data_IF_148044366266
#
_entry.id   IF_148044366266
#
_cell.length_a   1.000
_cell.length_b   1.000
_cell.length_c   1.000
_cell.angle_alpha   90.00
_cell.angle_beta   90.00
_cell.angle_gamma   90.00
#
_symmetry.space_group_name_H-M   'P 1'
#
loop_
_entity.id
_entity.type
_entity.pdbx_description
1 polymer ?
#
# COMPACT_ATOMS: atom_id res chain seq x y z
N UNK A 1 1.80 65.59 -26.89
CA UNK A 1 1.50 64.22 -26.17
C UNK A 1 2.07 63.62 -24.80
N UNK A 2 1.71 63.75 -23.94
CA UNK A 2 2.45 62.98 -22.87
C UNK A 2 1.62 61.56 -22.53
N UNK A 3 2.98 60.29 -22.74
CA UNK A 3 2.58 59.00 -22.31
C UNK A 3 2.89 59.00 -21.17
N UNK A 4 2.27 58.91 -20.32
CA UNK A 4 2.58 58.35 -18.97
C UNK A 4 2.75 56.82 -18.74
N UNK A 5 3.76 56.40 -19.12
CA UNK A 5 4.44 54.88 -18.95
C UNK A 5 4.16 54.61 -16.92
N UNK A 6 3.39 53.98 -16.48
CA UNK A 6 3.35 54.07 -14.86
C UNK A 6 3.59 52.02 -15.36
N UNK A 7 4.39 51.49 -14.59
CA UNK A 7 5.18 50.64 -14.32
C UNK A 7 4.17 49.38 -13.55
N UNK A 8 3.32 48.47 -13.55
CA UNK A 8 2.27 47.72 -12.73
C UNK A 8 3.68 46.61 -11.98
N UNK A 9 4.11 47.06 -10.80
CA UNK A 9 4.88 46.22 -10.26
C UNK A 9 3.86 44.92 -9.93
N UNK A 10 2.71 45.55 -9.45
CA UNK A 10 1.45 44.93 -8.83
C UNK A 10 1.76 43.26 -9.76
N UNK A 11 2.09 42.65 -10.97
CA UNK A 11 1.80 41.73 -11.20
C UNK A 11 2.90 40.41 -11.01
N UNK A 12 4.75 41.78 -10.79
CA UNK A 12 5.79 40.91 -10.17
C UNK A 12 5.50 40.35 -8.90
N UNK A 13 5.15 41.34 -7.82
CA UNK A 13 4.81 40.89 -6.62
C UNK A 13 4.07 39.51 -6.75
N UNK A 14 3.18 39.32 -7.14
CA UNK A 14 1.84 38.39 -7.66
C UNK A 14 2.86 37.05 -7.64
N UNK A 15 3.73 37.25 -8.76
CA UNK A 15 4.19 36.03 -9.56
C UNK A 15 5.93 35.47 -8.64
N UNK A 16 6.00 36.77 -7.77
CA UNK A 16 7.19 36.38 -7.04
C UNK A 16 6.90 35.82 -5.49
N UNK A 17 5.78 36.12 -5.19
CA UNK A 17 5.07 35.71 -4.25
C UNK A 17 4.27 33.55 -4.57
N UNK A 18 3.96 33.94 -5.40
CA UNK A 18 3.85 32.46 -6.02
C UNK A 18 5.30 31.32 -6.56
N UNK A 19 6.01 32.06 -7.02
CA UNK A 19 7.32 31.49 -7.11
C UNK A 19 8.18 30.95 -5.65
N UNK A 20 7.71 31.56 -4.37
CA UNK A 20 8.58 31.63 -3.42
C UNK A 20 7.99 30.71 -2.91
N UNK A 21 6.42 30.14 -2.94
CA UNK A 21 5.39 29.18 -2.66
C UNK A 21 6.49 28.02 -2.88
N UNK A 22 6.60 28.08 -4.15
CA UNK A 22 7.26 26.68 -5.00
C UNK A 22 8.48 26.33 -4.42
N UNK A 23 9.26 27.39 -3.99
CA UNK A 23 10.81 27.06 -3.32
C UNK A 23 10.68 27.37 -1.78
N UNK A 24 9.51 27.20 -0.86
CA UNK A 24 9.54 27.22 0.51
C UNK A 24 8.76 25.74 1.09
N UNK A 25 7.54 25.22 -0.46
CA UNK A 25 6.44 24.03 -0.40
C UNK A 25 7.41 23.18 -1.31
N UNK A 26 6.97 21.48 -0.53
CA UNK A 26 7.47 20.46 -1.32
C UNK A 26 6.14 19.86 -1.08
N UNK A 27 6.01 18.64 -1.98
CA UNK A 27 4.75 17.71 -2.37
C UNK A 27 5.90 16.61 -1.87
N UNK A 28 5.23 15.30 -0.62
CA UNK A 28 5.05 14.52 -0.46
C UNK A 28 4.00 13.11 -0.43
N UNK A 29 4.58 11.92 -1.23
CA UNK A 29 3.65 11.28 -1.85
C UNK A 29 3.70 9.97 -1.39
N UNK A 30 2.59 9.55 -0.87
CA UNK A 30 2.84 8.23 0.09
C UNK A 30 1.99 7.72 1.11
N UNK A 31 2.44 6.75 2.12
CA UNK A 31 0.96 6.45 3.26
C UNK A 31 1.30 7.53 4.42
N UNK A 32 0.86 7.76 5.19
CA UNK A 32 0.13 7.76 6.45
C UNK A 32 -0.87 7.39 7.60
N UNK A 33 -0.39 7.26 8.58
CA UNK A 33 -1.28 6.37 9.29
C UNK A 33 -0.43 5.94 10.35
N UNK A 34 -0.99 4.76 11.55
CA UNK A 34 0.14 3.96 12.44
C UNK A 34 1.14 3.20 11.89
N UNK A 35 1.97 2.67 12.63
CA UNK A 35 3.26 1.67 12.49
C UNK A 35 3.05 0.65 11.44
N UNK A 36 1.91 -0.03 11.73
CA UNK A 36 1.46 -1.64 11.21
C UNK A 36 0.94 -1.02 9.71
N UNK A 37 0.31 0.19 9.54
CA UNK A 37 0.34 0.40 7.81
C UNK A 37 1.84 0.31 7.54
N UNK A 38 2.36 1.60 7.67
CA UNK A 38 4.08 1.66 7.35
C UNK A 38 4.74 0.37 7.09
N UNK A 39 4.88 -0.48 8.31
CA UNK A 39 4.81 -1.93 8.35
C UNK A 39 4.38 -2.60 6.78
N UNK A 40 3.51 -2.37 6.36
CA UNK A 40 2.92 -3.48 5.50
C UNK A 40 3.21 -2.91 4.28
N UNK A 41 2.86 -1.34 4.52
CA UNK A 41 3.39 -0.73 2.70
C UNK A 41 5.28 -1.41 2.50
N UNK A 42 6.11 -0.80 3.53
CA UNK A 42 7.44 -1.20 3.10
C UNK A 42 8.08 -3.19 3.29
N UNK A 43 6.86 -3.69 3.86
CA UNK A 43 7.24 -4.71 3.54
C UNK A 43 6.59 -4.92 2.25
N UNK A 44 5.91 -4.67 1.45
CA UNK A 44 4.79 -4.55 0.21
C UNK A 44 6.30 -4.13 -1.17
N UNK A 45 6.72 -3.23 -0.54
CA UNK A 45 7.85 -2.26 -1.58
C UNK A 45 8.74 -3.11 -1.84
N UNK A 46 9.28 -3.50 -0.84
CA UNK A 46 10.49 -4.06 -0.55
C UNK A 46 10.58 -5.57 -0.45
N UNK A 47 10.04 -6.06 -0.08
CA UNK A 47 9.81 -7.70 0.15
C UNK A 47 10.64 -7.84 1.48
N UNK A 48 9.92 -9.35 1.75
CA UNK A 48 10.80 -9.75 3.42
C UNK A 48 10.18 -11.49 3.34
N UNK A 49 11.18 -11.83 3.98
CA UNK A 49 11.43 -12.84 4.63
C UNK A 49 10.62 -13.12 6.15
N UNK A 50 9.68 -13.23 6.47
CA UNK A 50 8.91 -13.58 7.95
C UNK A 50 9.75 -15.08 8.21
N UNK A 51 10.45 -15.31 9.69
CA UNK A 51 10.80 -16.51 10.26
C UNK A 51 10.15 -16.58 11.63
N UNK A 52 9.84 -18.02 12.04
CA UNK A 52 9.51 -17.91 13.17
C UNK A 52 10.82 -17.48 14.46
N UNK A 53 10.28 -16.78 15.18
CA UNK A 53 11.07 -15.99 16.29
C UNK A 53 11.37 -17.40 17.58
N UNK A 54 10.43 -17.80 18.01
CA UNK A 54 10.59 -18.62 19.82
C UNK A 54 9.66 -19.99 19.80
N UNK A 55 9.14 -20.25 17.96
CA UNK A 55 9.18 -21.51 17.64
C UNK A 55 9.64 -22.00 16.32
N UNK A 56 9.79 -23.18 16.09
CA UNK A 56 10.06 -23.56 14.85
C UNK A 56 9.12 -23.76 13.77
N UNK A 57 8.14 -23.21 13.75
CA UNK A 57 7.15 -23.57 12.78
C UNK A 57 5.99 -22.14 13.11
N UNK A 58 5.75 -21.58 11.95
CA UNK A 58 4.75 -20.28 11.57
C UNK A 58 3.62 -21.09 11.24
N UNK A 59 2.71 -20.40 12.03
CA UNK A 59 1.13 -21.63 11.54
C UNK A 59 0.01 -20.55 10.11
N UNK A 60 0.14 -20.93 9.56
CA UNK A 60 -0.34 -20.40 8.39
C UNK A 60 -2.20 -21.48 8.27
N UNK A 61 -3.33 -20.37 8.75
CA UNK A 61 -4.56 -20.70 8.51
C UNK A 61 -4.20 -21.53 7.26
N UNK A 62 -5.38 -22.17 6.79
CA UNK A 62 -6.10 -23.14 5.56
C UNK A 62 -7.35 -22.30 5.06
N UNK A 63 -7.77 -23.01 4.11
CA UNK A 63 -9.10 -22.28 3.92
C UNK A 63 -10.43 -23.13 4.69
N UNK A 64 -10.13 -24.28 5.55
CA UNK A 64 -10.50 -24.87 6.19
C UNK A 64 -10.42 -24.65 7.89
N UNK A 65 -9.96 -23.24 7.76
CA UNK A 65 -10.23 -22.42 9.60
C UNK A 65 -10.84 -21.83 9.68
N UNK A 66 -11.59 -21.87 10.52
CA UNK A 66 -12.83 -21.20 11.23
C UNK A 66 -12.32 -19.53 11.72
N UNK A 67 -13.03 -18.78 10.94
CA UNK A 67 -12.91 -16.89 11.37
C UNK A 67 -13.04 -16.86 13.11
N UNK A 68 -12.44 -15.94 13.59
CA UNK A 68 -12.48 -15.48 15.17
C UNK A 68 -13.42 -14.67 15.12
N UNK A 69 -13.63 -14.10 16.51
CA UNK A 69 -15.02 -13.14 16.09
C UNK A 69 -14.76 -11.81 15.69
N UNK A 70 -13.22 -11.83 15.56
CA UNK A 70 -13.02 -10.10 14.82
C UNK A 70 -12.88 -10.59 13.13
N UNK A 71 -13.33 -11.84 12.84
CA UNK A 71 -13.37 -11.98 11.81
C UNK A 71 -12.01 -12.40 11.06
N UNK A 72 -10.54 -11.98 11.71
CA UNK A 72 -9.52 -12.79 11.23
C UNK A 72 -9.47 -14.08 11.29
N UNK A 73 -8.27 -14.89 10.58
CA UNK A 73 -7.98 -16.37 10.58
C UNK A 73 -7.58 -16.75 12.41
N UNK A 74 -7.96 -17.24 13.27
CA UNK A 74 -8.00 -17.73 14.05
C UNK A 74 -6.74 -18.43 14.97
N UNK A 75 -6.10 -17.75 15.86
CA UNK A 75 -4.62 -18.33 16.69
C UNK A 75 -5.29 -20.02 16.97
N UNK A 76 -3.88 -21.38 17.04
CA UNK A 76 -4.13 -22.05 17.53
C UNK A 76 -4.87 -22.10 18.89
N UNK A 77 -4.54 -21.59 19.83
CA UNK A 77 -5.47 -21.05 21.02
C UNK A 77 -6.33 -21.12 21.18
N UNK A 78 -7.22 -20.23 20.01
CA UNK A 78 -8.60 -19.62 19.93
C UNK A 78 -9.24 -20.66 19.15
N UNK A 79 -8.66 -21.75 18.35
CA UNK A 79 -8.93 -22.69 17.88
C UNK A 79 -9.09 -23.39 18.23
N UNK A 80 -8.76 -24.04 19.55
CA UNK A 80 -8.53 -25.58 20.69
C UNK A 80 -9.93 -24.90 21.41
N UNK A 81 -9.92 -23.58 21.73
CA UNK A 81 -11.03 -23.11 22.58
C UNK A 81 -12.38 -23.17 21.84
N UNK A 82 -12.35 -23.02 21.01
CA UNK A 82 -13.84 -23.25 19.94
C UNK A 82 -13.96 -24.58 19.98
N UNK A 83 -13.25 -25.37 19.11
CA UNK A 83 -13.33 -26.80 18.91
C UNK A 83 -12.64 -27.41 19.72
N UNK A 84 -13.17 -28.07 21.10
CA UNK A 84 -12.63 -28.65 22.00
C UNK A 84 -12.77 -30.31 21.75
N UNK A 85 -13.88 -30.57 21.04
CA UNK A 85 -14.38 -31.81 20.51
C UNK A 85 -13.35 -32.43 19.44
N UNK A 86 -12.70 -31.62 18.73
CA UNK A 86 -11.96 -31.54 17.47
C UNK A 86 -10.59 -31.56 18.04
N UNK A 87 -9.72 -32.11 18.17
CA UNK A 87 -8.32 -32.15 18.71
C UNK A 87 -7.40 -32.19 17.35
N UNK A 88 -6.70 -31.07 17.00
CA UNK A 88 -5.46 -30.53 16.25
C UNK A 88 -4.37 -31.55 16.78
N UNK A 89 -4.03 -32.21 15.83
CA UNK A 89 -3.16 -33.32 16.01
C UNK A 89 -1.74 -32.74 14.72
N UNK A 90 -0.40 -33.16 14.79
CA UNK A 90 0.55 -32.72 14.01
C UNK A 90 0.53 -33.83 13.03
N UNK A 91 0.58 -33.57 11.31
CA UNK A 91 0.90 -34.99 10.83
C UNK A 91 1.49 -34.17 9.54
N UNK A 92 3.42 -34.65 10.02
CA UNK A 92 4.22 -33.75 9.33
C UNK A 92 4.28 -32.16 9.23
N UNK A 93 4.12 -31.25 8.33
CA UNK A 93 4.34 -29.74 8.21
C UNK A 93 2.40 -29.19 8.18
N UNK A 94 2.03 -30.10 9.03
CA UNK A 94 0.48 -29.56 8.60
C UNK A 94 -0.04 -29.90 10.66
N UNK A 95 -1.18 -28.83 10.89
CA UNK A 95 -1.95 -29.23 12.09
C UNK A 95 -3.18 -29.95 11.33
N UNK A 96 -3.95 -30.68 11.85
CA UNK A 96 -5.44 -31.57 10.76
C UNK A 96 -6.21 -32.04 12.10
N UNK A 97 -7.43 -32.11 12.06
CA UNK A 97 -8.36 -32.90 12.18
C UNK A 97 -8.84 -34.09 11.68
N UNK A 98 -9.13 -35.01 12.77
CA UNK A 98 -10.01 -36.36 11.88
C UNK A 98 -11.14 -35.91 11.12
N UNK A 99 -11.05 -36.37 9.87
CA UNK A 99 -12.43 -35.76 9.16
C UNK A 99 -12.86 -37.24 8.22
N UNK A 100 -13.81 -37.78 8.93
CA UNK A 100 -14.18 -39.00 8.02
C UNK A 100 -14.88 -38.43 6.60
N UNK A 101 -15.54 -37.32 6.29
CA UNK A 101 -16.17 -36.85 5.30
C UNK A 101 -14.76 -36.50 4.09
N UNK A 102 -13.67 -36.12 4.80
CA UNK A 102 -12.89 -35.95 3.88
C UNK A 102 -11.79 -36.99 3.23
N UNK A 103 -11.60 -36.87 1.76
CA UNK A 103 -11.21 -38.14 1.05
C UNK A 103 -9.77 -38.70 1.62
N UNK A 104 -9.38 -38.52 2.05
CA UNK A 104 -8.40 -38.39 3.25
C UNK A 104 -8.27 -38.92 4.83
N UNK A 105 -9.39 -38.89 4.99
CA UNK A 105 -10.00 -39.11 6.82
C UNK A 105 -9.33 -37.50 7.56
N UNK A 106 -8.93 -36.77 6.76
CA UNK A 106 -8.59 -35.42 7.99
C UNK A 106 -8.87 -34.24 7.16
N UNK A 107 -8.83 -33.21 7.65
CA UNK A 107 -8.70 -31.69 7.10
C UNK A 107 -7.51 -31.03 8.02
N UNK A 108 -6.87 -30.26 7.42
CA UNK A 108 -6.06 -29.33 7.36
C UNK A 108 -6.45 -28.29 7.82
N UNK A 109 -5.90 -27.68 9.28
CA UNK A 109 -6.54 -26.45 9.20
C UNK A 109 -5.26 -25.06 9.59
N UNK A 110 -4.30 -25.79 9.81
CA UNK A 110 -2.70 -25.27 9.92
C UNK A 110 -1.61 -25.42 9.12
N UNK A 111 -0.98 -25.04 7.99
CA UNK A 111 0.42 -25.26 7.71
C UNK A 111 1.58 -24.94 8.34
N UNK A 112 2.41 -25.58 8.49
CA UNK A 112 3.51 -25.42 9.35
C UNK A 112 4.80 -24.92 8.50
N UNK A 113 5.23 -23.99 8.74
CA UNK A 113 6.58 -23.48 7.71
C UNK A 113 7.11 -22.54 8.31
N UNK A 114 8.69 -23.20 7.71
CA UNK A 114 9.51 -22.58 9.31
C UNK A 114 9.64 -21.07 8.59
N UNK A 115 9.30 -20.27 7.15
CA UNK A 115 9.62 -18.92 7.15
C UNK A 115 8.60 -18.86 5.78
N UNK A 116 7.87 -17.54 5.42
CA UNK A 116 7.57 -17.13 4.45
C UNK A 116 8.11 -16.20 3.81
N UNK A 117 8.48 -16.30 2.43
CA UNK A 117 9.09 -15.34 1.28
C UNK A 117 7.79 -14.39 1.19
N UNK A 118 8.19 -12.95 1.26
CA UNK A 118 6.91 -12.01 0.55
C UNK A 118 7.53 -11.52 -0.12
N UNK A 119 7.41 -11.46 -1.71
CA UNK A 119 8.13 -10.85 -2.88
C UNK A 119 7.98 -9.59 -2.61
N UNK A 120 8.91 -8.66 -3.00
CA UNK A 120 8.93 -7.50 -3.56
C UNK A 120 7.55 -6.79 -4.47
N UNK A 121 6.92 -5.50 -4.30
CA UNK A 121 5.82 -5.19 -5.21
C UNK A 121 6.19 -3.83 -5.37
N UNK A 122 7.21 -3.12 -5.62
CA UNK A 122 7.59 -2.11 -5.70
C UNK A 122 7.17 -1.05 -6.57
N UNK A 123 5.80 -0.50 -5.92
CA UNK A 123 4.70 0.34 -6.67
C UNK A 123 5.27 1.74 -6.43
N UNK A 124 5.54 2.18 -5.24
CA UNK A 124 6.10 3.12 -5.24
C UNK A 124 7.09 3.52 -6.01
N UNK A 125 8.47 2.99 -5.92
CA UNK A 125 9.72 3.43 -6.55
C UNK A 125 9.37 3.45 -8.10
N UNK A 126 8.29 2.50 -8.65
CA UNK A 126 8.57 2.05 -10.02
C UNK A 126 7.45 3.28 -10.62
N UNK A 127 6.51 3.36 -10.02
CA UNK A 127 5.52 4.94 -10.58
C UNK A 127 6.62 6.05 -10.58
N UNK A 128 7.73 5.92 -9.38
CA UNK A 128 8.02 6.95 -9.73
C UNK A 128 9.49 7.64 -10.90
N UNK A 129 10.03 6.41 -11.47
CA UNK A 129 10.76 5.98 -12.37
C UNK A 129 10.00 6.45 -13.42
N UNK A 130 8.49 5.19 -13.89
CA UNK A 130 7.92 5.44 -14.82
C UNK A 130 7.18 6.62 -15.00
N UNK A 131 7.27 7.82 -14.54
CA UNK A 131 6.73 9.29 -14.47
C UNK A 131 7.39 10.38 -14.31
N UNK A 132 8.76 9.95 -14.18
CA UNK A 132 9.71 11.29 -13.82
C UNK A 132 9.55 12.00 -15.08
N UNK A 133 9.94 11.72 -16.12
CA UNK A 133 9.87 12.92 -17.41
C UNK A 133 7.84 13.60 -17.38
N UNK A 134 7.20 12.79 -16.80
CA UNK A 134 5.59 13.39 -16.79
C UNK A 134 5.81 14.24 -15.99
N UNK A 135 6.07 13.90 -14.60
CA UNK A 135 6.17 15.23 -13.66
C UNK A 135 7.28 16.41 -14.22
N UNK A 136 8.78 16.23 -14.01
CA UNK A 136 9.20 17.11 -14.68
C UNK A 136 8.37 18.23 -15.60
N UNK A 137 8.11 17.43 -17.06
CA UNK A 137 7.08 18.40 -17.75
C UNK A 137 5.88 19.09 -17.09
N UNK A 138 5.34 18.38 -16.32
CA UNK A 138 4.30 19.27 -15.71
C UNK A 138 4.72 20.30 -14.66
N UNK A 139 5.85 19.83 -13.65
CA UNK A 139 6.24 21.26 -13.03
C UNK A 139 6.87 22.35 -14.26
N UNK A 140 7.16 21.89 -15.48
CA UNK A 140 7.85 23.14 -16.08
C UNK A 140 6.66 24.22 -16.58
N UNK A 141 5.92 23.42 -17.19
CA UNK A 141 4.73 23.67 -17.59
C UNK A 141 3.62 24.51 -16.92
N UNK A 142 3.88 23.93 -15.77
CA UNK A 142 3.18 24.52 -14.34
C UNK A 142 3.50 26.07 -14.10
N UNK A 143 5.12 26.06 -14.29
CA UNK A 143 5.76 27.46 -13.54
C UNK A 143 5.66 28.12 -14.66
N UNK A 144 5.74 28.19 -15.77
CA UNK A 144 5.20 29.13 -17.06
C UNK A 144 4.17 29.66 -16.91
N UNK A 145 3.49 28.93 -16.67
CA UNK A 145 1.85 29.79 -16.44
C UNK A 145 1.78 29.91 -14.88
N UNK A 146 2.56 29.76 -14.18
CA UNK A 146 2.20 30.88 -12.76
C UNK A 146 3.14 32.09 -13.51
N UNK A 147 4.24 32.30 -14.10
CA UNK A 147 5.31 33.50 -14.97
C UNK A 147 3.64 33.96 -15.46
N UNK A 148 2.91 33.57 -16.16
CA UNK A 148 2.01 34.34 -17.24
C UNK A 148 0.87 34.84 -16.11
N UNK A 149 0.68 34.55 -14.78
CA UNK A 149 -0.55 35.36 -14.24
C UNK A 149 -1.89 34.36 -14.36
N UNK A 150 -1.79 32.85 -14.84
CA UNK A 150 -2.86 31.61 -15.18
C UNK A 150 -2.80 30.58 -13.95
N UNK A 151 -1.59 30.29 -13.35
CA UNK A 151 -1.63 29.50 -12.07
C UNK A 151 -1.25 30.18 -10.81
N UNK A 152 -1.39 29.14 -9.58
CA UNK A 152 -0.54 29.46 -8.74
C UNK A 152 0.31 28.25 -8.04
N UNK A 153 1.78 28.79 -7.19
CA UNK A 153 2.46 27.67 -6.99
C UNK A 153 1.63 26.78 -6.38
N UNK A 154 0.27 26.53 -5.02
CA UNK A 154 -0.34 25.75 -4.41
C UNK A 154 -0.63 25.05 -5.89
N UNK A 155 -1.51 25.64 -6.29
CA UNK A 155 -2.40 24.76 -7.24
C UNK A 155 -1.42 23.57 -8.85
N UNK A 156 -0.02 24.25 -8.47
CA UNK A 156 1.06 23.03 -9.15
C UNK A 156 1.45 22.17 -8.25
N UNK A 157 1.66 22.05 -6.89
CA UNK A 157 1.80 21.49 -6.18
C UNK A 157 1.04 20.32 -5.64
N UNK A 158 -0.73 20.21 -5.92
CA UNK A 158 -2.06 19.86 -5.37
C UNK A 158 -1.79 19.36 -6.81
N UNK A 159 -1.90 20.00 -8.28
CA UNK A 159 -1.79 19.02 -9.23
C UNK A 159 -0.31 18.32 -8.98
N UNK A 160 0.34 18.52 -9.12
CA UNK A 160 1.65 17.04 -9.06
C UNK A 160 1.28 16.27 -8.23
N UNK A 161 0.67 16.68 -6.82
CA UNK A 161 0.72 15.49 -5.41
C UNK A 161 -0.76 14.67 -6.32
N UNK A 162 -1.75 15.22 -6.70
CA UNK A 162 -3.34 14.62 -7.42
C UNK A 162 -2.68 13.47 -8.45
N UNK A 163 -1.86 13.70 -9.23
CA UNK A 163 -1.50 13.28 -10.45
C UNK A 163 -0.38 12.20 -10.22
N UNK A 164 0.65 11.89 -9.02
CA UNK A 164 1.90 11.42 -8.89
C UNK A 164 0.09 9.98 -7.85
N UNK A 165 -0.32 10.76 -7.15
CA UNK A 165 -1.58 9.32 -6.46
C UNK A 165 -2.06 8.74 -7.26
N UNK A 166 -2.43 9.21 -8.12
CA UNK A 166 -3.22 8.70 -9.20
C UNK A 166 -2.16 7.99 -10.30
N UNK A 167 -1.03 7.75 -10.42
CA UNK A 167 0.32 6.90 -11.04
C UNK A 167 0.53 6.20 -10.22
N UNK A 168 0.50 6.14 -9.05
CA UNK A 168 0.97 5.14 -7.67
C UNK A 168 -0.41 4.06 -8.36
N UNK A 169 -1.69 4.51 -7.81
CA UNK A 169 -2.87 3.93 -7.84
C UNK A 169 -3.12 2.99 -9.05
N UNK A 170 -2.94 3.63 -10.07
CA UNK A 170 -2.04 2.48 -11.69
C UNK A 170 -1.67 1.67 -11.41
N UNK A 171 -0.09 1.65 -11.28
CA UNK A 171 0.77 0.99 -11.17
C UNK A 171 0.53 0.03 -10.26
N UNK A 172 -0.66 0.21 -8.71
CA UNK A 172 -0.62 -0.90 -8.04
C UNK A 172 -1.62 -1.56 -8.45
N UNK A 173 -2.55 -1.14 -9.40
CA UNK A 173 -3.30 -2.35 -10.38
C UNK A 173 -2.36 -2.75 -11.05
N UNK A 174 -2.03 -2.35 -11.83
CA UNK A 174 -0.75 -3.23 -12.99
C UNK A 174 0.09 -3.64 -12.66
N UNK A 175 0.90 -3.81 -11.15
CA UNK A 175 1.25 -4.47 -10.44
C UNK A 175 0.69 -5.86 -10.04
N UNK A 176 0.20 -6.89 -11.27
CA UNK A 176 -0.23 -8.26 -10.81
C UNK A 176 1.41 -9.21 -10.25
N UNK A 177 2.39 -9.08 -10.88
CA UNK A 177 3.39 -10.16 -10.43
C UNK A 177 4.85 -9.50 -9.31
N UNK A 178 4.88 -9.71 -8.63
CA UNK A 178 4.69 -11.25 -8.39
C UNK A 178 2.97 -11.52 -7.77
N UNK A 179 2.54 -12.51 -8.14
CA UNK A 179 0.83 -12.79 -7.38
C UNK A 179 1.16 -12.86 -5.93
N UNK A 180 0.04 -13.45 -5.64
CA UNK A 180 0.17 -14.04 -4.18
C UNK A 180 0.22 -15.09 -4.01
N UNK A 181 0.56 -15.91 -3.11
CA UNK A 181 1.39 -17.43 -2.50
C UNK A 181 -0.22 -18.13 -3.03
N UNK A 182 0.23 -19.23 -4.00
CA UNK A 182 -0.76 -20.31 -4.12
C UNK A 182 -1.64 -20.47 -2.79
N UNK A 183 -1.08 -21.22 -1.61
CA UNK A 183 -1.84 -20.74 -0.65
C UNK A 183 -2.43 -19.83 0.00
N UNK A 184 -2.63 -18.47 -0.35
CA UNK A 184 -3.19 -17.25 -0.31
C UNK A 184 -3.97 -17.02 -0.96
N UNK A 185 -4.05 -17.40 -2.54
CA UNK A 185 -4.54 -17.70 -3.30
C UNK A 185 -6.06 -18.63 -2.71
N UNK A 186 -5.95 -19.73 -2.65
CA UNK A 186 -6.88 -20.63 -2.19
C UNK A 186 -7.38 -20.07 -0.87
N UNK A 187 -7.01 -19.27 -0.09
CA UNK A 187 -7.61 -18.68 1.56
C UNK A 187 -8.39 -17.61 0.66
N UNK A 188 -8.04 -16.92 0.00
CA UNK A 188 -8.54 -15.51 -0.44
C UNK A 188 -9.32 -15.71 -1.71
N UNK A 189 -9.60 -15.97 -2.10
CA UNK A 189 -10.19 -16.52 -3.92
C UNK A 189 -10.12 -15.28 -4.66
N UNK A 190 -8.94 -14.67 -4.22
CA UNK A 190 -8.28 -13.78 -5.63
C UNK A 190 -7.19 -13.28 -5.24
N UNK A 191 -6.20 -12.90 -6.41
CA UNK A 191 -5.15 -13.15 -7.15
C UNK A 191 -4.29 -12.04 -6.58
N UNK A 192 -4.54 -11.13 -6.61
CA UNK A 192 -4.31 -9.46 -6.80
C UNK A 192 -3.59 -9.15 -5.05
N UNK A 193 -2.55 -8.76 -5.19
CA UNK A 193 -1.67 -8.60 -3.61
C UNK A 193 -1.49 -7.65 -2.87
N UNK A 194 -2.32 -6.58 -3.96
CA UNK A 194 -2.22 -4.82 -3.19
C UNK A 194 -3.50 -4.51 -3.16
N UNK A 195 -4.78 -5.05 -4.09
CA UNK A 195 -6.42 -4.78 -3.98
C UNK A 195 -7.12 -5.82 -3.70
N UNK A 196 -7.08 -5.91 -2.84
CA UNK A 196 -8.08 -7.08 -1.86
C UNK A 196 -8.93 -6.93 -0.72
N UNK A 197 -10.53 -7.11 -0.97
CA UNK A 197 -11.27 -7.23 0.39
C UNK A 197 -10.96 -8.66 1.13
N UNK A 198 -10.62 -8.66 2.30
CA UNK A 198 -10.16 -9.65 2.89
C UNK A 198 -11.57 -9.95 3.72
N UNK A 199 -11.97 -11.47 4.09
CA UNK A 199 -12.39 -11.97 4.92
C UNK A 199 -12.33 -11.27 6.17
N UNK A 200 -13.09 -10.47 6.67
CA UNK A 200 -12.49 -9.69 7.86
C UNK A 200 -12.31 -8.08 8.17
N UNK A 201 -12.70 -7.90 6.88
CA UNK A 201 -13.12 -6.09 6.50
C UNK A 201 -12.03 -4.98 6.57
N UNK A 202 -10.95 -5.37 7.28
CA UNK A 202 -9.97 -4.48 8.18
C UNK A 202 -9.09 -3.91 6.86
N UNK A 203 -9.55 -4.96 5.36
CA UNK A 203 -8.32 -4.43 4.24
C UNK A 203 -8.67 -3.57 3.42
N UNK A 204 -9.51 -2.62 3.47
CA UNK A 204 -9.76 -1.13 3.04
C UNK A 204 -8.58 -1.19 2.28
N UNK A 205 -8.45 -1.07 1.28
CA UNK A 205 -7.69 -1.73 0.08
C UNK A 205 -6.41 -0.56 -0.15
N UNK A 206 -5.41 -1.01 -0.01
CA UNK A 206 -4.31 -0.37 0.52
C UNK A 206 -4.34 0.57 -0.26
N UNK A 207 -4.53 1.23 -1.72
CA UNK A 207 -4.59 1.63 -2.82
C UNK A 207 -5.17 3.30 -2.30
N UNK A 208 -6.08 2.54 -1.63
CA UNK A 208 -6.99 3.83 -1.25
C UNK A 208 -6.40 5.07 -0.08
N UNK A 209 -5.24 4.25 0.35
CA UNK A 209 -4.48 4.72 1.87
C UNK A 209 -3.31 5.62 1.41
N UNK A 210 -3.14 5.46 0.25
CA UNK A 210 -1.77 6.20 -0.69
C UNK A 210 -2.80 7.75 -1.03
N UNK A 211 -1.54 8.67 -0.68
CA UNK A 211 -2.43 10.27 -0.83
C UNK A 211 -1.06 11.03 -1.27
N UNK A 212 -0.85 12.36 -0.68
CA UNK A 212 0.35 13.42 -0.34
C UNK A 212 -0.19 14.38 0.28
N UNK A 213 1.09 14.93 0.32
CA UNK A 213 0.62 16.13 1.58
C UNK A 213 1.73 17.06 1.23
N UNK A 214 1.10 18.57 1.31
CA UNK A 214 2.29 19.46 1.07
C UNK A 214 2.82 19.89 2.15
N UNK A 215 4.47 20.03 2.51
CA UNK A 215 5.19 20.37 3.45
C UNK A 215 6.23 21.36 2.91
N UNK A 216 6.71 22.01 4.25
CA UNK A 216 7.72 22.63 4.05
C UNK A 216 9.09 22.09 3.52
N UNK A 217 9.60 22.85 2.77
CA UNK A 217 11.45 22.12 2.77
C UNK A 217 12.12 22.42 3.67
N UNK A 218 12.67 21.16 4.55
CA UNK A 218 13.68 21.51 5.44
C UNK A 218 13.20 20.65 7.13
N UNK A 219 11.35 20.45 6.94
CA UNK A 219 11.10 19.93 7.71
C UNK A 219 11.69 17.91 7.49
#
# INVERSE_FOLDING_TARGET
MSVKITDDDNGWKKIKHELDVLNRYQVVIGFWGNKKLLEIVTVLEYGTTIRAKNYDWLFIPSKNDDLGDDGLPMSTKEWREKHPDKPLFKAGHVLAINDKESPNGLKIIFYLVKQVKIPARPFLRKASIENEHKYARLAKVGVERIIDGQATGKGLLDLLGHTAVSDIRRTMRLLLKPGNAPLTIDNKGFNDPLIGRHAGGQGGALINKVTYKIIPKGD
#
